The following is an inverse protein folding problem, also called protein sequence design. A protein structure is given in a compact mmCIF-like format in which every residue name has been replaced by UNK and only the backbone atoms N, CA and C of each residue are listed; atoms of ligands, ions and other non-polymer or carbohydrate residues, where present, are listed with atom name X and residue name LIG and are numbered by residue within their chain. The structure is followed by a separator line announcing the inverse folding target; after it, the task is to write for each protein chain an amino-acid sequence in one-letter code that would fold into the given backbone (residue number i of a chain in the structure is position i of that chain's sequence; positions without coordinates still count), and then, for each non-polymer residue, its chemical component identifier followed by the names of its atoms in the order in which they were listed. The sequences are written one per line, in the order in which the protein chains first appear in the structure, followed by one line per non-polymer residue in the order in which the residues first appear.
data_IF_782633182300
#
_entry.id   IF_782633182300
#
_cell.length_a   1.000
_cell.length_b   1.000
_cell.length_c   1.000
_cell.angle_alpha   90.00
_cell.angle_beta   90.00
_cell.angle_gamma   90.00
#
_symmetry.space_group_name_H-M   'P 1'
#
loop_
_entity.id
_entity.type
_entity.pdbx_description
1 polymer ?
#
# COMPACT_ATOMS: atom_id res chain seq x y z
N UNK A 1 -21.44 39.92 8.30
CA UNK A 1 -19.82 39.64 7.37
C UNK A 1 -19.60 40.66 6.30
N UNK A 2 -18.66 41.51 6.19
CA UNK A 2 -18.30 41.96 4.74
C UNK A 2 -17.53 40.44 3.80
N UNK A 3 -18.61 41.08 2.77
CA UNK A 3 -18.33 39.92 1.84
C UNK A 3 -16.69 39.11 1.15
N UNK A 4 -15.62 39.87 1.79
CA UNK A 4 -14.53 39.51 1.09
C UNK A 4 -13.56 38.86 2.86
N UNK A 5 -14.02 39.36 3.87
CA UNK A 5 -13.38 38.80 4.83
C UNK A 5 -13.92 36.91 5.04
N UNK A 6 -15.07 36.82 4.77
CA UNK A 6 -14.89 35.10 5.18
C UNK A 6 -14.78 34.21 3.55
N UNK A 7 -13.93 34.98 2.92
CA UNK A 7 -13.26 34.42 1.60
C UNK A 7 -11.89 34.16 1.86
N UNK A 8 -11.40 34.98 2.78
CA UNK A 8 -9.80 35.03 2.87
C UNK A 8 -9.47 34.22 4.24
N UNK A 9 -9.90 33.58 5.40
CA UNK A 9 -9.92 32.78 5.94
C UNK A 9 -9.38 30.98 5.90
N UNK A 10 -10.62 30.55 4.75
CA UNK A 10 -10.41 29.40 4.00
C UNK A 10 -9.46 29.11 3.15
N UNK A 11 -8.64 30.11 2.52
CA UNK A 11 -7.73 29.56 1.89
C UNK A 11 -6.42 29.71 2.53
N UNK A 12 -6.39 30.05 4.02
CA UNK A 12 -4.84 29.63 4.99
C UNK A 12 -4.87 28.17 6.00
N UNK A 13 -5.80 27.28 5.50
CA UNK A 13 -5.92 26.14 6.00
C UNK A 13 -5.83 25.23 4.68
N UNK A 14 -5.59 25.64 3.53
CA UNK A 14 -5.53 24.80 2.90
C UNK A 14 -3.95 24.27 2.17
N UNK A 15 -3.31 25.43 1.96
CA UNK A 15 -1.77 25.12 1.74
C UNK A 15 -1.02 24.45 3.32
N UNK A 16 -1.53 24.44 3.97
CA UNK A 16 -1.63 23.94 5.88
C UNK A 16 -1.96 22.69 5.73
N UNK A 17 -2.36 21.89 4.62
CA UNK A 17 -2.52 20.33 4.64
C UNK A 17 -1.71 19.58 3.50
N UNK A 18 -1.20 20.55 2.48
CA UNK A 18 -0.14 20.17 1.41
C UNK A 18 0.77 19.73 1.41
N UNK A 19 1.81 20.35 2.87
CA UNK A 19 2.83 19.61 2.84
C UNK A 19 2.49 18.90 3.63
N UNK A 20 1.68 19.02 4.77
CA UNK A 20 1.54 17.87 5.72
C UNK A 20 1.68 16.04 5.34
N UNK A 21 0.65 16.01 4.44
CA UNK A 21 1.16 15.04 3.66
C UNK A 21 2.43 15.00 2.57
N UNK A 22 2.85 16.04 1.61
CA UNK A 22 3.73 15.63 1.21
C UNK A 22 4.99 14.91 1.06
N UNK A 23 5.45 14.58 2.20
CA UNK A 23 6.16 12.66 2.19
C UNK A 23 5.18 11.74 1.64
N UNK A 24 3.91 11.81 1.62
CA UNK A 24 2.62 10.77 2.25
C UNK A 24 1.29 11.67 1.28
N UNK A 25 0.14 10.95 0.61
CA UNK A 25 -0.28 11.30 -0.26
C UNK A 25 0.49 11.92 -1.53
N UNK A 26 -0.08 11.17 -2.58
CA UNK A 26 0.78 12.35 -3.68
C UNK A 26 0.58 13.60 -3.94
N UNK A 27 0.32 14.54 -3.26
CA UNK A 27 0.53 15.71 -2.27
C UNK A 27 -1.26 16.56 -2.57
N UNK A 28 -1.68 15.21 -4.11
CA UNK A 28 -3.05 16.35 -4.55
C UNK A 28 -3.34 15.48 -5.32
N UNK A 29 -3.90 14.36 -5.57
CA UNK A 29 -4.97 13.96 -6.22
C UNK A 29 -6.17 14.89 -5.85
N UNK A 30 -6.30 15.24 -4.92
CA UNK A 30 -7.11 16.30 -4.28
C UNK A 30 -6.86 18.11 -4.27
N UNK A 31 -6.82 18.78 -4.94
CA UNK A 31 -7.52 19.77 -4.71
C UNK A 31 -8.04 20.81 -6.10
N UNK A 32 -8.97 20.59 -6.57
CA UNK A 32 -10.11 21.38 -7.49
C UNK A 32 -9.33 22.40 -6.60
N UNK A 33 -8.57 23.72 -8.39
CA UNK A 33 -8.46 24.88 -7.75
C UNK A 33 -7.69 24.78 -6.92
N UNK A 34 -7.20 24.53 -5.67
CA UNK A 34 -6.90 24.70 -4.21
C UNK A 34 -5.12 24.62 -4.47
N UNK A 35 -4.63 24.67 -5.19
CA UNK A 35 -3.18 25.05 -5.49
C UNK A 35 -3.25 26.78 -5.41
N UNK A 36 -4.43 27.11 -6.04
CA UNK A 36 -5.30 29.05 -6.31
C UNK A 36 -4.80 29.25 -5.18
N UNK A 37 -4.73 29.10 -4.08
CA UNK A 37 -4.51 29.96 -2.83
C UNK A 37 -3.30 28.72 -2.28
N UNK A 38 -2.15 28.39 -3.19
CA UNK A 38 -0.82 27.96 -1.91
C UNK A 38 0.18 28.69 -1.68
N UNK A 39 -0.05 29.92 -1.03
CA UNK A 39 -1.36 30.25 -0.11
C UNK A 39 -1.21 32.03 -0.11
N UNK A 40 -1.37 32.63 -1.00
CA UNK A 40 -1.73 34.31 -2.16
C UNK A 40 -0.91 34.93 -1.22
N UNK A 41 0.12 34.74 -0.26
CA UNK A 41 1.72 36.14 -0.01
C UNK A 41 2.36 34.68 0.84
N UNK A 42 3.36 35.11 0.74
CA UNK A 42 4.29 34.35 1.70
C UNK A 42 4.09 34.37 3.33
N UNK A 43 3.79 33.55 3.80
CA UNK A 43 4.36 33.31 5.38
C UNK A 43 4.41 31.84 5.83
N UNK A 44 5.71 31.30 6.15
CA UNK A 44 5.96 30.22 6.91
C UNK A 44 5.74 28.82 6.37
N UNK A 45 7.10 28.46 5.48
CA UNK A 45 7.17 27.24 5.52
C UNK A 45 8.39 26.72 6.53
N UNK A 46 8.44 25.23 6.69
CA UNK A 46 10.10 25.31 8.07
C UNK A 46 11.10 25.08 7.12
N UNK A 47 11.93 25.61 7.70
CA UNK A 47 13.79 25.67 7.50
C UNK A 47 13.87 24.43 6.87
N UNK A 48 13.33 23.04 7.00
CA UNK A 48 14.11 22.14 6.44
C UNK A 48 13.21 21.59 5.44
N UNK A 49 12.11 22.27 4.76
CA UNK A 49 11.17 21.58 3.89
C UNK A 49 11.96 20.99 2.51
N UNK A 50 12.99 22.02 1.98
CA UNK A 50 13.55 21.53 0.73
C UNK A 50 14.55 20.30 0.95
N UNK A 51 15.53 20.13 2.14
CA UNK A 51 16.16 18.81 2.48
C UNK A 51 15.66 18.12 2.93
N UNK A 52 13.94 18.01 2.91
CA UNK A 52 13.16 16.70 3.23
C UNK A 52 12.62 16.40 1.61
N UNK A 53 12.28 17.31 0.61
CA UNK A 53 11.87 17.13 -0.56
C UNK A 53 12.73 16.61 -1.36
N UNK A 54 14.18 16.87 -1.31
CA UNK A 54 15.42 16.75 -1.86
C UNK A 54 15.88 15.22 -1.86
N UNK A 55 15.64 14.95 -0.44
CA UNK A 55 15.79 13.45 0.43
C UNK A 55 14.44 12.48 -0.88
N UNK A 56 13.79 12.97 -1.15
CA UNK A 56 12.28 12.46 -1.31
C UNK A 56 11.94 12.48 -2.93
N UNK A 57 12.90 13.07 -3.40
CA UNK A 57 12.97 13.42 -5.27
C UNK A 57 12.54 11.92 -5.43
N UNK A 58 14.06 11.08 -5.14
CA UNK A 58 13.13 10.02 -6.22
C UNK A 58 12.11 8.84 -5.56
N UNK A 59 11.54 9.45 -4.87
CA UNK A 59 10.21 8.46 -4.60
C UNK A 59 9.30 9.36 -4.98
N UNK A 60 9.03 10.54 -4.99
CA UNK A 60 7.94 11.26 -6.15
C UNK A 60 8.40 11.11 -7.24
N UNK A 61 9.14 10.85 -8.66
CA UNK A 61 9.36 10.88 -9.30
C UNK A 61 8.50 9.28 -9.88
N UNK A 62 8.96 8.46 -9.21
CA UNK A 62 8.50 7.09 -9.22
C UNK A 62 6.81 7.13 -9.39
N UNK A 63 6.69 8.07 -8.08
CA UNK A 63 5.04 7.63 -8.09
C UNK A 63 4.57 8.79 -9.06
N UNK A 64 5.36 9.78 -9.74
CA UNK A 64 4.61 10.50 -10.43
C UNK A 64 4.78 10.05 -12.36
N UNK A 65 5.69 8.89 -12.42
CA UNK A 65 6.01 8.33 -13.43
C UNK A 65 5.24 7.34 -13.69
N UNK A 66 4.61 6.57 -12.99
CA UNK A 66 4.26 5.13 -12.84
C UNK A 66 2.49 4.79 -12.32
N UNK A 67 1.99 6.12 -11.27
CA UNK A 67 0.79 5.93 -10.98
C UNK A 67 -0.06 7.02 -11.72
N UNK A 68 0.57 8.31 -11.76
CA UNK A 68 -0.13 9.43 -12.15
C UNK A 68 1.10 10.61 -13.06
N UNK A 69 0.90 10.61 -14.03
CA UNK A 69 1.95 11.38 -15.13
C UNK A 69 1.84 12.77 -14.90
N UNK A 70 1.13 13.41 -14.87
CA UNK A 70 0.45 15.41 -14.40
C UNK A 70 1.12 15.10 -13.03
N UNK A 71 1.62 14.49 -12.07
CA UNK A 71 2.71 14.94 -11.03
C UNK A 71 4.03 15.86 -11.18
N UNK A 72 4.45 15.30 -12.46
CA UNK A 72 5.62 15.79 -12.67
C UNK A 72 5.41 17.56 -13.18
N UNK A 73 3.95 17.73 -12.54
CA UNK A 73 4.07 19.35 -12.72
C UNK A 73 3.83 20.29 -11.33
N UNK A 74 4.48 19.00 -10.46
CA UNK A 74 4.34 19.25 -9.11
C UNK A 74 5.71 19.30 -8.65
N UNK A 75 6.65 18.68 -9.13
CA UNK A 75 8.34 18.51 -9.24
C UNK A 75 8.89 19.89 -9.87
N UNK A 76 8.04 20.60 -10.75
CA UNK A 76 8.58 21.85 -11.07
C UNK A 76 8.47 22.80 -10.60
N UNK A 77 7.51 22.52 -9.50
CA UNK A 77 6.63 23.59 -8.69
C UNK A 77 8.30 23.76 -7.61
N UNK A 78 8.56 22.45 -6.99
CA UNK A 78 9.43 22.25 -6.03
C UNK A 78 11.28 22.36 -6.70
N UNK A 79 11.09 22.97 -8.02
CA UNK A 79 12.55 23.34 -8.60
C UNK A 79 12.83 22.01 -9.06
N UNK A 80 12.47 20.99 -9.01
CA UNK A 80 12.97 19.76 -10.16
C UNK A 80 12.56 19.89 -10.71
N UNK A 81 13.31 19.94 -12.04
CA UNK A 81 13.73 19.42 -13.21
C UNK A 81 14.22 18.37 -13.79
N UNK A 82 13.24 17.26 -14.16
CA UNK A 82 13.55 15.52 -14.27
C UNK A 82 12.58 15.38 -15.73
N UNK A 83 13.24 14.70 -16.61
CA UNK A 83 12.34 14.32 -17.92
C UNK A 83 11.91 12.51 -17.25
N UNK A 84 10.80 11.71 -17.94
CA UNK A 84 10.55 10.70 -17.27
C UNK A 84 11.18 9.84 -17.71
N UNK A 85 11.69 8.86 -16.33
CA UNK A 85 12.49 8.20 -16.11
C UNK A 85 12.06 7.02 -15.71
N UNK A 86 11.00 6.54 -15.19
CA UNK A 86 10.07 5.21 -14.73
C UNK A 86 9.14 4.80 -15.50
N UNK A 87 8.73 3.79 -15.80
CA UNK A 87 7.31 2.80 -16.52
C UNK A 87 6.73 1.83 -15.78
N UNK A 88 5.84 0.94 -16.56
CA UNK A 88 5.33 0.10 -15.56
C UNK A 88 4.88 -0.26 -14.42
N UNK A 89 4.76 -0.99 -13.08
CA UNK A 89 4.16 -0.68 -11.94
C UNK A 89 4.24 -0.02 -11.32
N UNK A 90 4.63 0.48 -9.76
CA UNK A 90 4.98 1.35 -9.32
C UNK A 90 5.77 0.74 -8.25
N UNK A 91 5.15 -0.59 -7.86
CA UNK A 91 6.19 -1.49 -7.09
C UNK A 91 7.33 -2.38 -7.89
N UNK A 92 7.54 -2.21 -8.85
CA UNK A 92 8.59 -2.77 -10.13
C UNK A 92 9.85 -1.85 -9.79
N UNK A 93 9.94 -0.78 -9.03
CA UNK A 93 11.05 0.39 -8.62
C UNK A 93 11.17 0.28 -7.06
N UNK A 94 12.42 -0.08 -6.95
CA UNK A 94 13.09 -0.20 -5.37
C UNK A 94 13.54 1.63 -5.03
N UNK A 95 13.19 1.98 -4.82
CA UNK A 95 13.49 3.29 -3.88
C UNK A 95 14.59 3.41 -2.95
N UNK A 96 15.90 4.22 -3.17
CA UNK A 96 16.64 4.69 -2.17
C UNK A 96 16.87 5.97 -1.52
N UNK A 97 17.37 6.08 -0.52
CA UNK A 97 17.23 7.19 -0.27
C UNK A 97 19.05 7.89 -0.97
N UNK A 98 19.80 7.36 -0.74
CA UNK A 98 21.09 7.68 -1.55
C UNK A 98 21.52 7.48 -2.61
N UNK A 99 20.59 6.79 -3.80
CA UNK A 99 20.71 6.66 -4.99
C UNK A 99 19.52 6.29 -5.71
N UNK A 100 19.37 6.63 -7.11
CA UNK A 100 18.42 6.36 -8.33
C UNK A 100 17.62 4.81 -7.89
N UNK A 101 16.17 4.64 -8.14
CA UNK A 101 15.50 4.13 -8.49
C UNK A 101 16.32 3.06 -8.96
N UNK A 102 16.14 1.41 -8.61
CA UNK A 102 16.54 0.51 -9.11
C UNK A 102 15.49 -0.41 -9.60
N UNK A 103 15.35 -1.52 -10.60
CA UNK A 103 14.24 -2.66 -11.15
C UNK A 103 14.21 -3.77 -9.88
N UNK A 104 13.00 -3.75 -9.24
CA UNK A 104 12.94 -5.04 -8.45
C UNK A 104 13.61 -5.71 -9.08
N UNK A 105 13.64 -6.30 -10.08
CA UNK A 105 14.25 -7.80 -10.45
C UNK A 105 15.84 -7.95 -10.29
N UNK A 106 16.68 -6.30 -10.09
CA UNK A 106 17.81 -6.44 -10.37
C UNK A 106 18.35 -6.45 -8.70
N UNK A 107 17.47 -6.39 -7.75
CA UNK A 107 17.62 -6.46 -6.32
C UNK A 107 17.30 -8.18 -6.03
N UNK A 108 16.83 -8.67 -6.72
CA UNK A 108 16.81 -10.62 -6.80
C UNK A 108 17.94 -11.42 -7.27
N UNK A 109 18.14 -10.77 -8.31
CA UNK A 109 19.35 -11.46 -9.50
C UNK A 109 20.59 -12.14 -8.59
N UNK A 110 20.96 -11.95 -7.83
CA UNK A 110 22.08 -12.86 -6.93
C UNK A 110 21.61 -13.91 -5.96
N UNK A 111 20.20 -13.94 -6.25
CA UNK A 111 19.44 -15.40 -5.39
C UNK A 111 18.88 -16.47 -6.25
N UNK A 112 18.33 -15.11 -6.96
CA UNK A 112 17.32 -15.93 -8.19
C UNK A 112 17.92 -15.19 -9.53
N UNK A 113 18.57 -15.71 -10.33
CA UNK A 113 18.37 -14.96 -11.84
C UNK A 113 17.86 -15.01 -12.89
N UNK A 114 16.56 -15.78 -12.46
CA UNK A 114 15.18 -15.78 -13.77
C UNK A 114 13.98 -15.13 -12.78
N UNK A 115 14.72 -14.27 -11.58
CA UNK A 115 13.47 -13.52 -10.69
C UNK A 115 12.50 -12.68 -11.66
N UNK A 116 11.04 -13.07 -11.69
CA UNK A 116 10.27 -12.50 -12.44
C UNK A 116 9.08 -12.03 -11.17
N UNK A 117 8.24 -10.80 -11.45
CA UNK A 117 7.14 -11.13 -10.13
C UNK A 117 5.59 -10.32 -10.84
N UNK A 118 5.06 -10.91 -10.86
CA UNK A 118 3.84 -10.47 -11.54
C UNK A 118 2.68 -9.78 -10.19
N UNK A 119 2.64 -8.38 -10.74
CA UNK A 119 1.84 -7.76 -9.15
C UNK A 119 0.08 -8.28 -9.85
N UNK A 120 -0.45 -8.78 -8.33
CA UNK A 120 -1.88 -9.02 -8.84
C UNK A 120 -2.73 -7.85 -7.81
N UNK A 121 -4.03 -7.90 -8.14
CA UNK A 121 -5.12 -7.13 -7.10
C UNK A 121 -5.74 -8.23 -6.56
N UNK A 122 -5.85 -9.04 -6.92
CA UNK A 122 -6.83 -10.28 -7.01
C UNK A 122 -5.91 -11.15 -6.51
N UNK A 123 -5.92 -12.16 -5.18
CA UNK A 123 -5.70 -13.68 -5.48
C UNK A 123 -6.16 -14.74 -6.68
N UNK A 124 -5.08 -15.39 -7.34
CA UNK A 124 -5.52 -16.60 -7.81
C UNK A 124 -5.46 -18.03 -7.42
N UNK A 125 -6.41 -18.27 -7.66
CA UNK A 125 -6.95 -19.87 -7.26
C UNK A 125 -6.32 -21.27 -8.16
N UNK A 126 -5.09 -21.76 -7.14
CA UNK A 126 -4.59 -22.73 -7.76
C UNK A 126 -5.58 -24.26 -8.40
N UNK A 127 -5.90 -23.80 -9.36
CA UNK A 127 -6.48 -24.87 -10.31
C UNK A 127 -6.29 -26.15 -10.38
N UNK A 128 -4.93 -26.48 -9.97
CA UNK A 128 -4.41 -28.29 -9.75
C UNK A 128 -5.23 -28.63 -8.18
N UNK A 129 -4.63 -27.53 -7.11
CA UNK A 129 -5.05 -27.71 -6.02
C UNK A 129 -6.43 -27.80 -5.52
N UNK A 130 -7.59 -26.88 -6.55
CA UNK A 130 -8.51 -26.59 -5.89
C UNK A 130 -9.53 -26.69 -6.98
N UNK A 131 -9.27 -26.64 -8.15
CA UNK A 131 -9.93 -27.23 -9.21
C UNK A 131 -10.79 -25.75 -9.58
N UNK A 132 -12.39 -25.60 -9.36
CA UNK A 132 -13.15 -24.23 -9.29
C UNK A 132 -13.52 -23.93 -8.10
N UNK A 133 -13.06 -24.76 -7.08
CA UNK A 133 -13.83 -24.33 -5.79
C UNK A 133 -12.56 -22.98 -5.09
N UNK A 134 -13.08 -22.05 -4.69
CA UNK A 134 -12.11 -21.08 -4.03
C UNK A 134 -12.17 -21.58 -2.17
N UNK A 135 -11.15 -22.08 -1.24
CA UNK A 135 -11.39 -23.37 -0.07
C UNK A 135 -11.17 -22.26 0.80
N UNK A 136 -11.54 -20.53 0.41
CA UNK A 136 -11.58 -19.49 1.63
C UNK A 136 -12.78 -19.09 1.25
N UNK A 137 -14.06 -19.40 0.51
CA UNK A 137 -15.38 -19.34 0.22
C UNK A 137 -16.26 -19.75 1.83
N UNK A 138 -16.55 -19.42 2.89
CA UNK A 138 -17.58 -19.42 3.67
C UNK A 138 -19.25 -19.19 3.91
N UNK A 139 -19.34 -18.06 2.99
CA UNK A 139 -20.60 -17.94 2.81
C UNK A 139 -21.09 -17.89 1.11
N UNK A 140 -21.71 -18.44 1.05
CA UNK A 140 -22.31 -18.75 -0.83
C UNK A 140 -24.12 -17.85 -0.49
N UNK A 141 -24.10 -16.84 -0.49
CA UNK A 141 -25.06 -16.10 -0.12
C UNK A 141 -25.48 -15.02 -1.09
N UNK A 142 -26.30 -14.53 -1.60
CA UNK A 142 -26.82 -13.77 -2.88
C UNK A 142 -26.46 -11.90 -1.75
N UNK A 143 -27.20 -12.43 -0.47
CA UNK A 143 -27.04 -11.15 0.40
C UNK A 143 -25.81 -11.19 1.18
N UNK A 144 -24.49 -10.60 1.38
CA UNK A 144 -23.86 -11.06 2.61
C UNK A 144 -23.73 -9.73 3.33
N UNK A 145 -23.81 -9.92 4.86
CA UNK A 145 -23.68 -9.07 5.72
C UNK A 145 -22.14 -9.28 6.66
N UNK A 146 -21.21 -8.01 6.79
CA UNK A 146 -20.48 -8.34 7.44
C UNK A 146 -20.42 -8.73 8.66
N UNK A 147 -19.44 -9.79 9.06
CA UNK A 147 -19.17 -10.54 10.52
C UNK A 147 -19.35 -9.18 11.65
N UNK A 148 -18.37 -8.30 11.20
CA UNK A 148 -17.87 -7.30 12.33
C UNK A 148 -18.87 -6.48 12.72
N UNK A 149 -19.23 -5.69 11.86
CA UNK A 149 -20.44 -4.81 11.74
C UNK A 149 -22.10 -5.00 11.47
N UNK A 150 -21.74 -6.26 10.88
CA UNK A 150 -23.98 -6.42 10.27
C UNK A 150 -24.28 -5.66 9.26
N UNK A 151 -23.49 -4.96 8.51
CA UNK A 151 -23.68 -4.14 7.52
C UNK A 151 -23.35 -4.84 6.28
N UNK A 152 -24.35 -4.24 5.00
CA UNK A 152 -24.45 -4.88 4.09
C UNK A 152 -23.42 -4.72 2.92
N UNK A 153 -22.75 -6.01 2.69
CA UNK A 153 -21.53 -5.84 1.98
C UNK A 153 -21.63 -5.80 0.14
N UNK A 154 -21.16 -5.40 -0.10
CA UNK A 154 -21.42 -5.03 -1.83
C UNK A 154 -19.57 -4.59 -2.58
N UNK A 155 -19.72 -4.83 -3.84
CA UNK A 155 -18.46 -4.53 -4.49
C UNK A 155 -19.27 -3.28 -5.23
N UNK A 156 -20.67 -3.15 -5.35
CA UNK A 156 -21.37 -1.86 -5.66
C UNK A 156 -21.50 -0.62 -4.54
N UNK A 157 -20.65 0.88 -4.72
CA UNK A 157 -20.56 1.61 -3.80
C UNK A 157 -22.07 2.34 -3.52
N UNK A 158 -22.70 2.40 -4.37
CA UNK A 158 -24.22 2.79 -4.12
C UNK A 158 -25.27 1.93 -3.23
N UNK A 159 -24.50 0.96 -3.07
CA UNK A 159 -25.33 -0.65 -2.36
C UNK A 159 -24.50 -0.99 -0.83
N UNK A 160 -23.36 -0.56 -1.13
CA UNK A 160 -22.25 -1.46 0.75
C UNK A 160 -22.73 0.01 1.27
N UNK A 161 -22.82 -0.77 2.63
CA UNK A 161 -23.17 -0.53 3.67
C UNK A 161 -21.71 -0.22 4.76
N UNK A 162 -20.87 -1.29 3.65
CA UNK A 162 -19.68 -1.72 5.54
C UNK A 162 -18.62 -0.66 5.08
N UNK A 163 -18.33 -0.65 5.97
CA UNK A 163 -17.44 0.34 6.44
C UNK A 163 -15.99 -0.21 7.51
N UNK A 164 -15.54 -1.51 7.52
CA UNK A 164 -14.86 -1.57 7.93
C UNK A 164 -12.86 -1.39 7.78
N UNK A 165 -13.26 -1.86 6.35
CA UNK A 165 -12.02 -1.75 5.31
C UNK A 165 -12.00 -0.48 4.10
N UNK A 166 -12.69 0.36 4.03
CA UNK A 166 -13.08 1.10 3.15
C UNK A 166 -12.07 1.28 2.12
N UNK A 167 -10.74 1.32 2.17
CA UNK A 167 -9.36 1.56 1.73
C UNK A 167 -9.17 0.24 0.61
N UNK A 168 -9.82 -0.37 0.91
CA UNK A 168 -9.64 -2.11 0.24
C UNK A 168 -10.84 -2.73 -0.68
N UNK A 169 -12.38 -2.38 0.23
CA UNK A 169 -13.39 -3.02 0.01
C UNK A 169 -14.25 -2.34 -0.29
N UNK A 170 -15.41 -2.29 -0.81
CA UNK A 170 -16.67 -1.76 -1.58
C UNK A 170 -17.16 -0.57 -2.42
N UNK A 171 -15.87 0.13 -2.86
CA UNK A 171 -15.64 0.77 -4.19
C UNK A 171 -14.25 1.22 -4.60
N UNK A 172 -14.63 1.77 -5.91
CA UNK A 172 -12.85 1.51 -6.58
C UNK A 172 -11.84 1.50 -5.46
N UNK A 173 -10.57 0.75 -5.26
CA UNK A 173 -9.70 0.73 -4.70
C UNK A 173 -8.33 1.69 -4.94
N UNK A 174 -8.15 2.59 -4.00
CA UNK A 174 -7.17 3.42 -4.62
C UNK A 174 -5.54 2.92 -4.26
N UNK A 175 -4.64 3.61 -5.05
CA UNK A 175 -3.17 3.00 -5.14
C UNK A 175 -2.75 2.86 -3.47
N UNK A 176 -2.15 2.10 -3.12
CA UNK A 176 -1.45 2.37 -1.38
C UNK A 176 -0.91 3.17 -1.76
N UNK A 177 -0.66 3.63 -0.47
CA UNK A 177 0.58 4.92 -0.05
C UNK A 177 1.74 4.13 0.58
N UNK A 178 2.11 3.56 -0.50
CA UNK A 178 3.63 2.64 0.02
C UNK A 178 4.83 2.32 -1.29
N UNK A 179 5.79 2.46 -1.06
CA UNK A 179 6.58 2.05 -2.02
C UNK A 179 7.78 0.62 -1.57
N UNK A 180 8.01 -0.13 -2.08
CA UNK A 180 9.14 -0.43 -2.30
C UNK A 180 10.50 0.13 -1.98
N UNK A 181 11.33 -0.04 -0.85
CA UNK A 181 12.01 0.36 -0.30
C UNK A 181 13.42 -0.50 -0.44
N UNK A 182 14.53 0.04 -0.67
CA UNK A 182 15.96 -0.74 0.04
C UNK A 182 16.60 -0.84 1.61
N UNK A 183 15.86 -1.82 2.01
CA UNK A 183 16.11 -1.78 3.46
C UNK A 183 17.83 -1.55 3.79
N UNK A 184 18.40 -0.59 4.73
CA UNK A 184 19.79 -0.73 5.04
C UNK A 184 20.29 -1.75 5.83
N UNK A 185 19.49 -2.69 6.49
CA UNK A 185 19.77 -3.75 7.72
C UNK A 185 19.98 -4.77 6.86
N UNK A 186 20.00 -5.23 5.46
CA UNK A 186 19.79 -6.56 5.11
C UNK A 186 19.05 -7.00 4.91
N UNK A 187 17.50 -7.08 5.30
CA UNK A 187 16.50 -7.65 4.42
C UNK A 187 16.00 -7.68 3.24
N UNK A 188 17.30 -7.31 2.12
CA UNK A 188 17.13 -6.86 0.98
C UNK A 188 15.88 -5.73 0.74
N UNK A 189 14.74 -5.77 0.51
CA UNK A 189 14.06 -4.93 0.15
C UNK A 189 13.01 -5.11 1.27
N UNK A 190 12.31 -3.51 2.04
CA UNK A 190 11.33 -3.61 2.16
C UNK A 190 9.65 -2.55 1.99
N UNK A 191 9.11 -2.45 2.67
CA UNK A 191 7.72 -1.72 2.44
C UNK A 191 8.13 -0.79 2.99
N UNK A 192 7.99 0.66 2.79
CA UNK A 192 7.74 1.98 3.72
C UNK A 192 6.46 2.43 3.36
N UNK A 193 5.90 3.74 4.29
CA UNK A 193 4.78 4.06 4.36
C UNK A 193 5.35 5.33 4.08
N UNK A 194 4.54 5.98 3.29
CA UNK A 194 4.36 7.67 2.47
C UNK A 194 3.66 8.15 3.73
N UNK A 195 2.43 7.99 3.63
CA UNK A 195 1.34 8.66 4.17
C UNK A 195 1.60 7.62 5.86
N UNK A 196 0.52 8.27 6.66
CA UNK A 196 0.43 8.04 7.92
C UNK A 196 -1.02 7.40 8.04
N UNK A 197 -0.82 5.40 8.24
CA UNK A 197 -1.59 4.98 8.60
C UNK A 197 -2.16 4.78 9.97
N UNK A 198 -3.65 5.27 10.06
CA UNK A 198 -4.10 5.41 11.60
C UNK A 198 -4.39 3.75 12.12
N UNK A 199 -4.33 3.90 13.34
CA UNK A 199 -4.63 2.57 13.99
C UNK A 199 -5.59 1.52 13.82
N UNK A 200 -5.69 0.59 13.56
CA UNK A 200 -6.90 -0.45 12.55
C UNK A 200 -6.82 -0.18 11.28
N UNK A 201 -6.32 0.74 10.23
CA UNK A 201 -6.87 0.87 8.93
C UNK A 201 -6.15 -0.08 8.17
N UNK A 202 -6.66 -0.24 7.04
CA UNK A 202 -5.82 -1.27 6.31
C UNK A 202 -4.94 -0.58 5.47
N UNK A 203 -3.68 -0.95 5.09
CA UNK A 203 -2.99 -0.89 4.56
C UNK A 203 -2.69 -1.78 2.86
N UNK A 204 -3.25 -3.07 2.73
CA UNK A 204 -3.31 -4.12 1.36
C UNK A 204 -3.72 -5.28 2.05
N UNK A 205 -4.68 -6.01 1.31
CA UNK A 205 -5.06 -7.19 1.20
C UNK A 205 -3.69 -8.13 0.87
N UNK A 206 -3.53 -9.49 1.69
CA UNK A 206 -2.34 -10.21 1.15
C UNK A 206 -2.72 -11.21 0.63
N UNK A 207 -2.65 -10.47 -0.97
CA UNK A 207 -2.80 -11.70 -2.12
C UNK A 207 -1.72 -12.57 -2.82
N UNK A 208 -2.02 -13.71 -3.15
CA UNK A 208 -0.73 -14.33 -3.62
C UNK A 208 -1.56 -15.58 -4.57
N UNK A 209 -0.98 -16.30 -5.20
CA UNK A 209 -1.47 -17.75 -4.89
C UNK A 209 -2.42 -18.80 -3.87
N UNK A 210 -3.68 -19.25 -3.88
CA UNK A 210 -3.98 -19.99 -3.03
C UNK A 210 -3.67 -21.36 -3.56
N UNK A 211 -3.24 -21.78 -2.74
CA UNK A 211 -2.97 -23.56 -2.73
C UNK A 211 -2.92 -24.10 -1.93
N UNK A 212 -2.27 -25.38 -1.35
CA UNK A 212 -2.25 -26.04 -0.24
C UNK A 212 -0.97 -27.16 -0.67
N UNK A 213 -0.76 -27.58 0.22
CA UNK A 213 0.80 -28.62 0.64
C UNK A 213 1.77 -27.81 0.10
N UNK A 214 2.47 -26.84 -0.01
CA UNK A 214 3.73 -26.36 -0.45
C UNK A 214 4.59 -26.45 0.92
N UNK A 215 5.72 -27.36 1.28
CA UNK A 215 6.32 -27.17 2.06
C UNK A 215 7.60 -26.68 1.71
N UNK A 216 8.91 -26.36 2.42
CA UNK A 216 9.60 -25.76 2.37
C UNK A 216 9.58 -24.43 1.52
N UNK A 217 8.54 -23.99 1.35
CA UNK A 217 8.71 -22.41 1.13
C UNK A 217 7.97 -21.12 1.87
N UNK A 218 7.71 -20.46 1.86
CA UNK A 218 7.38 -19.24 2.55
C UNK A 218 5.86 -18.99 2.34
N UNK A 219 5.15 -19.31 2.91
CA UNK A 219 3.52 -19.61 2.72
C UNK A 219 3.07 -19.08 3.87
N UNK A 220 1.91 -18.35 3.60
CA UNK A 220 0.52 -17.76 4.57
C UNK A 220 -0.12 -19.24 4.78
N UNK A 221 0.10 -19.84 5.76
CA UNK A 221 -0.88 -20.83 6.27
C UNK A 221 -1.97 -20.33 7.01
N UNK A 222 -3.90 -20.51 6.68
CA UNK A 222 -4.83 -20.53 7.05
C UNK A 222 -4.87 -21.57 7.92
N UNK A 223 -5.47 -21.02 9.45
CA UNK A 223 -5.74 -21.54 10.56
C UNK A 223 -7.05 -22.31 10.76
N UNK A 224 -7.77 -22.51 9.29
CA UNK A 224 -8.68 -23.33 9.16
C UNK A 224 -8.54 -25.13 9.29
N UNK A 225 -8.91 -25.54 10.01
CA UNK A 225 -9.69 -26.77 10.17
C UNK A 225 -9.79 -27.89 9.63
N UNK A 226 -11.51 -26.43 8.47
CA UNK A 226 -11.96 -27.97 7.47
C UNK A 226 -11.47 -27.58 6.40
N UNK A 227 -10.77 -26.37 6.15
CA UNK A 227 -10.32 -25.80 4.44
C UNK A 227 -9.15 -25.39 4.79
N UNK A 228 -8.19 -26.06 5.16
CA UNK A 228 -6.84 -25.21 5.40
C UNK A 228 -6.14 -24.91 3.99
N UNK A 229 -6.33 -23.99 3.66
CA UNK A 229 -5.10 -23.25 2.41
C UNK A 229 -4.21 -22.30 3.19
N UNK A 230 -3.34 -21.75 1.62
CA UNK A 230 -1.69 -21.66 1.56
C UNK A 230 -2.10 -20.29 0.67
N UNK A 231 -1.42 -19.03 1.03
CA UNK A 231 -0.92 -18.08 -0.13
C UNK A 231 0.50 -18.00 -0.33
N UNK A 232 0.53 -18.27 -1.58
CA UNK A 232 1.80 -18.34 -2.14
C UNK A 232 2.36 -17.20 -2.82
N UNK A 233 3.33 -16.11 -2.56
CA UNK A 233 3.37 -15.00 -3.06
C UNK A 233 5.05 -14.78 -3.83
N UNK A 234 5.46 -16.26 -3.93
CA UNK A 234 6.82 -16.71 -4.77
C UNK A 234 6.97 -15.59 -6.25
N UNK A 235 6.51 -16.32 -6.97
CA UNK A 235 6.40 -14.82 -8.45
C UNK A 235 5.30 -14.80 -8.60
N UNK A 236 4.38 -13.85 -7.91
CA UNK A 236 2.82 -13.47 -7.88
C UNK A 236 2.60 -12.52 -7.05
N UNK A 237 1.65 -11.97 -6.84
CA UNK A 237 1.69 -11.01 -5.42
C UNK A 237 1.24 -9.47 -5.33
N UNK A 238 1.17 -8.76 -4.40
CA UNK A 238 1.63 -7.54 -4.83
C UNK A 238 2.18 -7.45 -3.25
N UNK A 239 2.67 -5.47 -3.37
CA UNK A 239 3.61 -4.92 -2.21
C UNK A 239 3.59 -5.55 -1.12
N UNK A 240 2.63 -6.47 -0.46
CA UNK A 240 2.45 -6.63 1.05
C UNK A 240 3.59 -8.13 1.33
N UNK A 241 3.86 -8.79 0.05
CA UNK A 241 5.42 -9.65 -0.46
C UNK A 241 6.58 -8.81 0.79
N UNK A 242 6.87 -7.90 0.11
CA UNK A 242 8.17 -7.21 0.60
C UNK A 242 7.90 -6.67 2.26
N UNK A 243 6.80 -6.98 3.06
CA UNK A 243 6.62 -6.19 4.55
C UNK A 243 7.81 -7.76 5.13
N UNK A 244 8.51 -6.57 6.23
CA UNK A 244 9.88 -7.47 6.28
C UNK A 244 9.20 -7.88 8.32
N UNK A 245 10.25 -8.79 8.87
CA UNK A 245 9.69 -8.96 10.28
C UNK A 245 10.43 -7.50 11.36
N UNK A 246 9.79 -7.62 12.38
CA UNK A 246 10.32 -7.09 13.10
C UNK A 246 9.62 -7.84 14.73
N UNK A 247 10.35 -8.11 15.29
CA UNK A 247 10.07 -8.76 17.18
C UNK A 247 9.35 -7.19 17.60
N UNK A 248 9.24 -6.09 17.01
CA UNK A 248 8.26 -4.86 17.61
C UNK A 248 7.52 -4.60 16.48
N UNK A 249 6.82 -5.47 15.99
CA UNK A 249 5.89 -4.77 14.93
C UNK A 249 4.82 -3.91 15.05
N UNK A 250 5.15 -2.92 13.91
CA UNK A 250 3.79 -1.57 13.88
C UNK A 250 3.03 -2.06 12.83
N UNK A 251 2.09 -2.87 12.48
CA UNK A 251 1.07 -3.90 11.75
C UNK A 251 1.05 -5.01 12.46
N UNK A 252 -0.12 -5.80 11.82
CA UNK A 252 -0.55 -6.91 12.03
C UNK A 252 -1.43 -7.72 10.91
N UNK A 253 -1.25 -9.03 10.32
CA UNK A 253 -2.27 -9.65 9.44
C UNK A 253 -3.19 -9.91 10.58
N UNK A 254 -4.89 -9.77 9.90
CA UNK A 254 -5.97 -9.64 10.12
C UNK A 254 -7.17 -10.63 9.07
N UNK A 255 -7.52 -11.38 9.65
CA UNK A 255 -8.65 -12.17 9.03
C UNK A 255 -9.47 -11.23 8.71
N UNK A 256 -9.98 -11.23 7.64
CA UNK A 256 -11.43 -10.30 7.03
C UNK A 256 -12.49 -11.42 6.57
N UNK A 257 -14.11 -11.10 6.36
CA UNK A 257 -14.75 -11.59 5.50
C UNK A 257 -15.33 -10.66 4.38
N UNK A 258 -15.14 -10.45 3.32
CA UNK A 258 -15.13 -9.65 2.60
C UNK A 258 -16.30 -10.54 1.35
N UNK A 259 -17.85 -10.31 1.24
CA UNK A 259 -18.77 -10.77 0.26
C UNK A 259 -18.49 -12.57 0.66
N UNK A 260 -17.85 -13.08 1.87
CA UNK A 260 -18.41 -14.33 1.70
C UNK A 260 -17.13 -15.08 2.11
N UNK A 261 -16.00 -14.83 1.79
CA UNK A 261 -14.45 -14.90 1.45
C UNK A 261 -13.59 -14.43 2.28
N UNK A 262 -13.32 -15.33 2.72
CA UNK A 262 -12.00 -15.63 3.75
C UNK A 262 -11.10 -14.58 3.45
N UNK A 263 -10.78 -13.06 3.59
CA UNK A 263 -9.43 -12.05 3.20
C UNK A 263 -8.40 -12.05 4.31
N UNK A 264 -6.98 -12.25 4.17
CA UNK A 264 -6.19 -11.43 4.79
C UNK A 264 -5.46 -9.70 5.00
N UNK A 265 -5.69 -9.47 5.56
CA UNK A 265 -6.08 -8.21 5.58
C UNK A 265 -4.33 -7.40 6.16
N UNK A 266 -3.30 -6.91 5.84
CA UNK A 266 -2.32 -6.04 6.19
C UNK A 266 -3.01 -4.92 7.57
N UNK A 267 -3.09 -4.73 8.72
CA UNK A 267 -3.74 -3.81 9.22
C UNK A 267 -2.73 -3.33 10.12
N UNK A 268 -2.75 -1.77 10.02
CA UNK A 268 -2.08 -0.75 10.76
C UNK A 268 -1.90 -0.77 12.15
N UNK A 269 -1.07 -0.94 13.68
CA UNK A 269 -0.82 -0.42 14.56
C UNK A 269 -0.76 0.81 15.10
N UNK A 270 -1.02 2.26 13.96
CA UNK A 270 -0.45 3.54 13.61
C UNK A 270 0.86 3.30 12.69
N UNK A 271 1.14 3.42 12.04
CA UNK A 271 2.38 3.84 11.41
C UNK A 271 2.32 5.73 10.65
N UNK A 272 3.43 5.95 11.05
CA UNK A 272 4.01 6.96 10.39
C UNK A 272 4.64 7.55 9.18
N UNK A 273 4.02 8.34 8.41
CA UNK A 273 4.83 8.65 6.92
C UNK A 273 6.77 8.74 6.84
N UNK A 274 6.61 7.78 6.41
CA UNK A 274 8.36 7.18 5.92
C UNK A 274 8.82 6.25 7.30
N UNK A 275 8.05 5.15 8.16
CA UNK A 275 8.10 4.38 8.54
C UNK A 275 8.70 2.68 8.09
N UNK A 276 9.28 1.83 7.96
CA UNK A 276 9.03 0.88 7.11
C UNK A 276 7.94 -0.28 7.83
N UNK A 277 7.10 -0.91 7.14
CA UNK A 277 5.87 -1.21 7.66
C UNK A 277 6.55 -2.73 7.82
N UNK A 278 6.38 -3.45 8.99
CA UNK A 278 6.56 -4.34 9.57
C UNK A 278 5.59 -5.60 10.43
N UNK A 279 5.94 -6.96 10.31
CA UNK A 279 5.28 -7.93 10.82
C UNK A 279 6.00 -8.64 11.91
N UNK A 280 4.94 -9.48 12.60
CA UNK A 280 5.37 -10.37 13.26
C UNK A 280 5.06 -11.87 12.33
N UNK A 281 6.42 -12.40 12.24
CA UNK A 281 5.86 -13.64 11.72
C UNK A 281 5.62 -14.51 12.44
N UNK A 282 6.05 -14.61 13.58
CA UNK A 282 6.24 -15.49 14.93
C UNK A 282 6.84 -16.83 14.77
N UNK A 283 6.77 -17.68 15.29
CA UNK A 283 7.36 -18.87 15.68
C UNK A 283 6.95 -20.08 14.49
N UNK A 284 5.65 -19.90 14.37
CA UNK A 284 5.03 -20.22 13.46
C UNK A 284 5.17 -20.62 11.89
N UNK A 285 5.76 -19.86 11.88
CA UNK A 285 6.27 -19.37 10.36
C UNK A 285 7.94 -19.90 10.18
N UNK A 286 8.48 -20.09 10.44
CA UNK A 286 9.76 -20.92 10.80
C UNK A 286 10.17 -22.48 11.10
N UNK A 287 9.68 -23.29 11.06
CA UNK A 287 9.67 -24.31 11.53
C UNK A 287 9.74 -25.30 10.58
N UNK A 288 9.73 -25.02 8.98
CA UNK A 288 9.92 -25.55 8.24
C UNK A 288 10.95 -24.99 7.31
N UNK A 289 11.93 -24.59 7.93
CA UNK A 289 13.12 -23.72 6.86
C UNK A 289 14.08 -24.13 7.42
N UNK A 290 14.48 -25.86 8.28
CA UNK A 290 15.76 -25.84 7.91
C UNK A 290 16.31 -27.19 7.02
#
# INVERSE_FOLDING_TARGET
MTKQQLIFDRAIWRGYKEIKDAGGWACLAFAGSGVYRLCKYRVGFEKNLTARLERLQSSLEVVADTIHPECRKLLKFIGIECQPAYTGHPHDWVVCDTAKPVMLKSTYMQWDPDFEFSHLEESVIDQDAWGIEDPRMVENSSIVSCRDCGRLQSNNSSVNECRCFPELYGCCKAPPSVQVFRTPLGMNNGIIARCEYGRGSAIGEFVGLVTKGMEGKDVMQSKSTENQYQIYQGRMGNYTRFVNHSCSPNSQFQKFYWLGIECIVLVSKRIEAGEEITVDYSHEYWKDLD
#
